data_IF_997237811086
#
_entry.id   IF_997237811086
#
_cell.length_a   1.000
_cell.length_b   1.000
_cell.length_c   1.000
_cell.angle_alpha   90.00
_cell.angle_beta   90.00
_cell.angle_gamma   90.00
#
_symmetry.space_group_name_H-M   'P 1'
#
loop_
_entity.id
_entity.type
_entity.pdbx_description
1 polymer ?
#
# COMPACT_ATOMS: atom_id res chain seq x y z
N UNK A 1 -15.29 -18.54 10.95
CA UNK A 1 -15.71 -18.24 9.81
C UNK A 1 -14.66 -16.74 9.68
N UNK A 2 -13.60 -16.78 8.65
CA UNK A 2 -12.83 -15.96 7.90
C UNK A 2 -13.64 -14.77 6.92
N UNK A 3 -13.26 -13.45 6.81
CA UNK A 3 -14.50 -12.72 6.07
C UNK A 3 -13.29 -12.42 5.20
N UNK A 4 -13.03 -12.41 3.95
CA UNK A 4 -11.88 -12.07 3.60
C UNK A 4 -13.34 -10.37 2.84
N UNK A 5 -11.84 -9.45 2.74
CA UNK A 5 -12.69 -8.06 2.35
C UNK A 5 -12.13 -7.83 0.86
N UNK A 6 -12.55 -7.36 -0.12
CA UNK A 6 -12.43 -6.72 -1.07
C UNK A 6 -11.18 -5.32 -1.27
N UNK A 7 -10.30 -6.00 -1.83
CA UNK A 7 -9.62 -4.91 -2.07
C UNK A 7 -9.19 -4.12 -3.48
N UNK A 8 -9.65 -2.84 -3.43
CA UNK A 8 -9.56 -2.09 -5.19
C UNK A 8 -8.75 -0.74 -4.78
N UNK A 9 -8.60 -0.80 -6.35
CA UNK A 9 -7.55 0.36 -6.52
C UNK A 9 -8.44 1.26 -7.67
N UNK A 10 -8.18 2.44 -7.47
CA UNK A 10 -8.80 3.54 -7.70
C UNK A 10 -7.87 4.47 -8.79
N UNK A 11 -8.21 4.80 -9.52
CA UNK A 11 -6.78 5.76 -10.63
C UNK A 11 -7.78 6.48 -11.32
N UNK A 12 -8.08 7.51 -11.13
CA UNK A 12 -9.02 8.68 -11.79
C UNK A 12 -10.50 7.92 -11.99
N UNK A 13 -11.70 8.91 -12.28
CA UNK A 13 -13.15 8.47 -11.26
C UNK A 13 -12.79 6.71 -11.82
N UNK A 14 -11.93 5.64 -12.16
CA UNK A 14 -12.44 4.57 -13.13
C UNK A 14 -11.50 3.44 -11.84
N UNK A 15 -12.40 2.68 -11.36
CA UNK A 15 -11.73 1.34 -10.96
C UNK A 15 -11.07 0.56 -12.14
N UNK A 16 -9.66 0.28 -11.58
CA UNK A 16 -8.54 0.08 -12.25
C UNK A 16 -8.05 -1.58 -12.11
N UNK A 17 -9.03 -2.10 -10.94
CA UNK A 17 -8.21 -3.29 -10.18
C UNK A 17 -8.99 -3.55 -9.34
N UNK A 18 -10.06 -5.02 -8.98
CA UNK A 18 -10.24 -5.39 -7.79
C UNK A 18 -9.81 -6.45 -7.23
N UNK A 19 -9.56 -7.33 -6.13
CA UNK A 19 -8.85 -8.48 -6.45
C UNK A 19 -9.33 -8.75 -4.85
N UNK A 20 -9.98 -9.70 -4.26
CA UNK A 20 -10.22 -10.72 -2.95
C UNK A 20 -8.95 -10.80 -2.31
N UNK A 21 -8.82 -10.61 -1.00
CA UNK A 21 -7.55 -11.00 -0.44
C UNK A 21 -7.72 -12.00 0.66
N UNK A 22 -7.52 -13.25 0.60
CA UNK A 22 -8.00 -14.27 1.75
C UNK A 22 -7.32 -13.70 3.00
N UNK A 23 -6.02 -13.09 3.38
CA UNK A 23 -5.61 -12.63 4.52
C UNK A 23 -5.50 -11.13 4.51
N UNK A 24 -6.03 -10.73 5.51
CA UNK A 24 -5.63 -8.92 5.57
C UNK A 24 -4.60 -8.91 6.24
N UNK A 25 -3.40 -8.29 5.18
CA UNK A 25 -1.53 -8.10 5.80
C UNK A 25 -1.38 -7.13 6.49
N UNK A 26 -2.32 -7.25 7.81
CA UNK A 26 -1.61 -6.35 8.46
C UNK A 26 -0.98 -7.11 9.89
N UNK A 27 -0.39 -8.67 9.34
CA UNK A 27 0.53 -8.57 10.51
C UNK A 27 1.94 -8.00 11.03
N UNK A 28 1.81 -6.90 11.77
CA UNK A 28 2.86 -5.95 12.35
C UNK A 28 2.76 -4.68 11.41
N UNK A 29 2.56 -3.66 12.46
CA UNK A 29 2.69 -2.15 11.62
C UNK A 29 4.10 -1.78 11.75
N UNK A 30 4.91 -1.62 10.39
CA UNK A 30 6.29 -1.29 10.26
C UNK A 30 6.50 -0.05 10.02
N UNK A 31 4.86 1.13 9.63
CA UNK A 31 5.77 2.43 9.77
C UNK A 31 4.29 2.59 8.47
N UNK A 32 4.59 4.24 7.84
CA UNK A 32 3.70 4.72 7.18
C UNK A 32 4.99 5.58 6.12
N UNK A 33 5.41 5.02 4.85
CA UNK A 33 6.54 5.56 4.37
C UNK A 33 5.45 6.14 3.16
N UNK A 34 5.75 7.60 2.32
CA UNK A 34 5.55 8.21 1.66
C UNK A 34 6.41 8.35 0.38
N UNK A 35 6.27 7.68 -0.88
CA UNK A 35 6.68 8.32 -1.94
C UNK A 35 8.11 7.68 -2.11
N UNK A 36 8.66 6.54 -0.67
CA UNK A 36 9.69 5.30 -1.23
C UNK A 36 9.50 4.54 0.01
N UNK A 37 9.64 3.32 -0.11
CA UNK A 37 9.55 2.50 1.05
C UNK A 37 11.02 2.65 1.74
N UNK A 38 11.07 2.87 3.03
CA UNK A 38 12.27 2.56 4.12
C UNK A 38 12.50 1.39 4.74
N UNK A 39 11.64 0.43 4.83
CA UNK A 39 11.60 -0.16 6.02
C UNK A 39 11.33 -1.69 5.69
N UNK A 40 11.26 -1.82 4.51
CA UNK A 40 10.62 -3.71 4.22
C UNK A 40 11.58 -3.92 3.34
N UNK A 41 12.91 -4.29 3.44
CA UNK A 41 13.86 -4.94 2.28
C UNK A 41 13.26 -6.44 2.05
N UNK A 42 13.12 -6.24 1.10
CA UNK A 42 12.75 -7.72 0.72
C UNK A 42 14.06 -8.70 0.86
N UNK A 43 15.03 -8.17 0.68
CA UNK A 43 16.52 -8.26 1.21
C UNK A 43 16.93 -7.43 2.02
N UNK A 44 18.14 -7.84 2.41
CA UNK A 44 19.46 -6.51 3.09
C UNK A 44 20.54 -5.81 1.85
N UNK A 45 19.94 -6.95 1.10
CA UNK A 45 20.86 -6.32 -0.62
C UNK A 45 19.45 -5.24 -1.33
N UNK A 46 18.45 -5.35 -0.94
CA UNK A 46 17.40 -4.77 -1.80
C UNK A 46 16.96 -3.47 -0.70
N UNK A 47 17.28 -2.17 -1.96
CA UNK A 47 16.89 -1.07 -1.30
C UNK A 47 15.89 -0.68 -2.07
N UNK A 48 14.87 -0.41 -2.26
CA UNK A 48 13.45 0.34 -3.63
C UNK A 48 14.54 1.38 -4.44
N UNK A 49 14.24 1.00 -5.04
CA UNK A 49 15.10 1.73 -6.27
C UNK A 49 14.04 2.76 -6.62
N UNK A 50 12.82 3.12 -6.45
CA UNK A 50 12.23 3.96 -6.81
C UNK A 50 11.61 4.89 -6.22
N UNK A 51 12.46 6.33 -6.46
CA UNK A 51 11.93 7.88 -5.01
C UNK A 51 10.84 8.24 -5.85
N UNK A 52 9.59 8.26 -5.23
CA UNK A 52 8.68 9.11 -6.12
C UNK A 52 9.21 11.17 -6.10
N UNK A 53 9.11 11.87 -7.51
CA UNK A 53 10.09 12.38 -7.52
C UNK A 53 8.84 13.80 -7.22
N UNK A 54 7.91 13.81 -7.76
CA UNK A 54 6.61 14.30 -8.04
C UNK A 54 5.94 15.61 -6.54
N UNK A 55 5.10 15.94 -6.55
CA UNK A 55 4.18 16.80 -5.61
C UNK A 55 3.03 16.32 -5.41
N UNK A 56 2.49 15.12 -3.89
CA UNK A 56 1.35 14.79 -3.51
C UNK A 56 0.71 16.44 -3.46
N UNK A 57 -0.62 16.47 -3.77
CA UNK A 57 -1.29 17.87 -3.47
C UNK A 57 -2.27 17.59 -2.26
N UNK A 58 -2.42 16.24 -2.08
CA UNK A 58 -3.50 15.44 -0.81
C UNK A 58 -2.99 14.25 -0.62
N UNK A 59 -3.10 13.62 0.65
CA UNK A 59 -3.47 12.57 1.02
C UNK A 59 -3.92 12.45 2.04
N UNK A 60 -4.45 11.35 2.36
CA UNK A 60 -5.83 10.41 3.51
C UNK A 60 -5.16 9.03 3.52
N UNK A 61 -5.37 8.77 4.90
CA UNK A 61 -5.34 7.19 5.18
C UNK A 61 -7.01 7.60 6.51
N UNK A 62 -7.16 6.25 6.02
CA UNK A 62 -9.14 6.08 6.85
C UNK A 62 -8.53 4.55 7.73
N UNK A 63 -8.56 4.14 8.77
CA UNK A 63 -8.30 3.41 8.98
C UNK A 63 -10.20 3.16 10.61
N UNK A 64 -11.17 2.39 10.39
CA UNK A 64 -12.45 2.50 10.64
C UNK A 64 -12.38 1.04 11.28
#
# INVERSE_FOLDING_TARGET
IIIALPTRIHIEPKKVAEQEVEYPVFAVWEGLDIGRDQITPVSHEYQSPFTFSGTLKSLSFQLD
#
